data_IF_459028607344
#
_entry.id   IF_459028607344
#
_cell.length_a   1.000
_cell.length_b   1.000
_cell.length_c   1.000
_cell.angle_alpha   90.00
_cell.angle_beta   90.00
_cell.angle_gamma   90.00
#
_symmetry.space_group_name_H-M   'P 1'
#
loop_
_entity.id
_entity.type
_entity.pdbx_description
1 polymer ?
#
# COMPACT_ATOMS: atom_id res chain seq x y z
N UNK A 1 1.47 -20.83 -9.76
CA UNK A 1 0.97 -19.81 -9.06
C UNK A 1 0.32 -20.24 -7.58
N UNK A 2 0.63 -19.84 -6.51
CA UNK A 2 0.18 -20.48 -5.24
C UNK A 2 -0.63 -20.04 -4.83
N UNK A 3 -2.37 -20.52 -4.54
CA UNK A 3 -3.46 -19.77 -3.89
C UNK A 3 -3.32 -18.71 -3.52
N UNK A 4 -2.08 -18.16 -2.59
CA UNK A 4 -2.27 -17.11 -1.27
C UNK A 4 -1.56 -16.29 -2.73
N UNK A 5 -0.73 -16.60 -3.51
CA UNK A 5 -0.65 -15.08 -4.62
C UNK A 5 -1.80 -14.63 -5.28
N UNK A 6 -2.83 -15.71 -5.58
CA UNK A 6 -4.02 -15.01 -6.41
C UNK A 6 -4.80 -14.29 -5.18
N UNK A 7 -4.89 -14.89 -4.13
CA UNK A 7 -5.58 -14.11 -3.09
C UNK A 7 -4.90 -12.86 -2.80
N UNK A 8 -3.61 -12.83 -2.55
CA UNK A 8 -2.99 -11.68 -2.50
C UNK A 8 -3.00 -10.50 -3.64
N UNK A 9 -2.90 -10.80 -4.74
CA UNK A 9 -3.31 -9.81 -5.79
C UNK A 9 -5.11 -9.59 -5.98
N UNK A 10 -5.87 -10.30 -5.57
CA UNK A 10 -7.22 -9.88 -5.47
C UNK A 10 -7.87 -9.39 -4.64
N UNK A 11 -6.91 -9.13 -3.24
CA UNK A 11 -7.40 -8.11 -2.22
C UNK A 11 -6.77 -6.83 -2.48
N UNK A 12 -5.59 -6.94 -3.24
CA UNK A 12 -4.48 -5.40 -3.46
C UNK A 12 -5.67 -4.83 -4.39
N UNK A 13 -6.36 -5.38 -5.46
CA UNK A 13 -7.27 -4.95 -6.54
C UNK A 13 -8.56 -4.63 -5.75
N UNK A 14 -9.11 -5.36 -4.97
CA UNK A 14 -10.57 -4.74 -4.19
C UNK A 14 -9.76 -3.95 -3.44
N UNK A 15 -8.76 -3.51 -2.68
CA UNK A 15 -8.49 -2.32 -1.88
C UNK A 15 -7.94 -0.99 -3.00
N UNK A 16 -7.77 -1.59 -4.31
CA UNK A 16 -7.36 -0.44 -5.02
C UNK A 16 -8.48 0.33 -5.78
N UNK A 17 -9.74 -0.64 -6.11
CA UNK A 17 -11.04 -0.05 -6.59
C UNK A 17 -11.58 0.32 -5.30
N UNK A 18 -11.69 0.13 -3.75
CA UNK A 18 -12.24 1.20 -2.79
C UNK A 18 -11.81 2.25 -2.81
N UNK A 19 -10.21 2.83 -2.84
CA UNK A 19 -9.22 3.68 -2.61
C UNK A 19 -10.28 4.91 -3.68
N UNK A 20 -10.29 4.59 -5.42
CA UNK A 20 -10.79 4.70 -6.15
C UNK A 20 -12.34 4.78 -6.05
N UNK A 21 -13.41 4.28 -5.78
CA UNK A 21 -14.45 4.78 -5.10
C UNK A 21 -14.48 5.63 -3.67
N UNK A 22 -13.31 6.32 -3.36
CA UNK A 22 -13.28 7.34 -2.35
C UNK A 22 -12.66 8.51 -2.86
N UNK A 23 -13.24 8.57 -4.27
CA UNK A 23 -12.10 9.24 -4.53
C UNK A 23 -10.12 9.65 -4.72
N UNK A 24 -9.92 8.42 -4.79
CA UNK A 24 -8.33 8.22 -4.49
C UNK A 24 -7.61 7.96 -5.82
N UNK A 25 -6.57 8.58 -6.35
CA UNK A 25 -5.80 8.31 -7.92
C UNK A 25 -4.78 7.35 -6.76
N UNK A 26 -4.92 6.31 -8.06
CA UNK A 26 -3.67 5.20 -8.08
C UNK A 26 -2.19 5.78 -8.17
N UNK A 27 -1.94 5.71 -7.60
CA UNK A 27 -0.08 6.29 -8.42
C UNK A 27 0.74 5.04 -8.43
N UNK A 28 0.98 4.38 -7.88
CA UNK A 28 1.45 3.01 -7.98
C UNK A 28 0.84 2.05 -7.34
N UNK A 29 1.17 0.53 -7.65
CA UNK A 29 0.75 -0.87 -7.57
C UNK A 29 2.23 -1.47 -6.88
N UNK A 30 2.18 -2.32 -5.88
CA UNK A 30 3.81 -3.52 -6.06
C UNK A 30 5.39 -2.72 -6.22
N UNK A 31 5.03 -1.34 -5.46
CA UNK A 31 6.02 -0.55 -5.80
C UNK A 31 7.32 -0.89 -5.25
N UNK A 32 8.57 -1.26 -6.02
CA UNK A 32 9.76 -1.37 -5.59
C UNK A 32 10.37 -0.04 -5.02
N UNK A 33 11.65 0.22 -4.13
CA UNK A 33 11.84 1.45 -3.57
C UNK A 33 13.42 0.75 -3.09
N UNK A 34 14.10 0.74 -4.30
CA UNK A 34 15.41 0.31 -4.16
C UNK A 34 15.75 -0.92 -2.83
N UNK A 35 16.52 -1.41 -2.41
CA UNK A 35 16.56 -1.76 -1.58
C UNK A 35 15.90 -1.67 0.23
N UNK A 36 14.90 -0.68 0.34
CA UNK A 36 14.12 -0.84 1.46
C UNK A 36 13.15 -1.35 1.31
N UNK A 37 12.57 -2.23 0.55
CA UNK A 37 11.48 -2.45 0.38
C UNK A 37 10.33 -2.37 -0.49
N UNK A 38 9.03 -2.93 -0.33
CA UNK A 38 8.06 -2.35 -1.24
C UNK A 38 6.91 -1.81 -0.79
N UNK A 39 6.35 -1.07 -1.45
CA UNK A 39 4.58 -0.64 -1.23
C UNK A 39 3.72 -1.37 -2.22
N UNK A 40 2.82 -2.09 -1.51
CA UNK A 40 1.53 -2.66 -1.94
C UNK A 40 0.79 -1.30 -2.85
N UNK A 41 -0.05 -0.47 -2.14
CA UNK A 41 -0.40 0.50 -2.96
C UNK A 41 -0.03 1.64 -2.32
N UNK A 42 0.12 3.13 -3.27
CA UNK A 42 0.23 4.70 -3.29
C UNK A 42 -0.84 4.76 -3.78
N UNK A 43 -1.49 5.78 -3.34
CA UNK A 43 -2.89 6.64 -3.65
C UNK A 43 -2.64 8.09 -3.40
N UNK A 44 -3.35 8.63 -4.29
CA UNK A 44 -3.33 9.97 -3.28
C UNK A 44 -4.82 10.60 -3.92
N UNK A 45 -4.98 11.84 -2.84
CA UNK A 45 -6.42 13.00 -3.17
C UNK A 45 -5.62 13.91 -3.29
N UNK A 46 -6.46 15.43 -3.40
CA UNK A 46 -6.22 16.77 -3.23
C UNK A 46 -5.83 16.80 -2.17
N UNK A 47 -5.70 16.16 -0.51
CA UNK A 47 -5.68 16.56 0.10
C UNK A 47 -4.17 15.55 0.84
N UNK A 48 -4.24 14.84 0.65
CA UNK A 48 -2.85 13.22 1.02
C UNK A 48 -2.86 12.68 0.31
N UNK A 49 -1.97 11.69 0.47
CA UNK A 49 -1.14 10.58 -0.16
C UNK A 49 -1.38 9.51 0.89
N UNK A 50 -1.76 8.28 0.42
CA UNK A 50 -1.81 7.21 1.75
C UNK A 50 -1.07 6.04 0.64
N UNK A 51 -0.49 5.83 2.06
CA UNK A 51 0.20 4.51 1.82
C UNK A 51 -0.30 3.06 2.73
N UNK A 52 -1.15 2.44 1.60
CA UNK A 52 -1.71 0.99 2.38
C UNK A 52 -0.95 -0.04 2.12
N UNK A 53 -0.86 -0.95 3.53
CA UNK A 53 -0.18 -2.62 3.16
C UNK A 53 -1.33 -3.23 2.79
N UNK A 54 -1.62 -3.86 2.07
CA UNK A 54 -2.94 -4.96 2.22
C UNK A 54 -2.72 -6.21 2.97
N UNK A 55 -3.38 -6.95 3.52
CA UNK A 55 -3.35 -8.37 4.10
C UNK A 55 -4.44 -9.12 3.87
N UNK A 56 -4.31 -10.28 2.98
CA UNK A 56 -5.55 -11.25 3.45
C UNK A 56 -5.39 -12.40 4.02
N UNK A 57 -5.71 -12.83 5.04
CA UNK A 57 -6.01 -13.67 5.96
C UNK A 57 -7.15 -14.45 6.03
N UNK A 58 -7.00 -15.43 6.01
CA UNK A 58 -7.68 -16.47 6.33
C UNK A 58 -8.21 -17.25 8.00
N UNK A 59 -9.24 -16.80 9.12
CA UNK A 59 -9.54 -17.07 10.53
C UNK A 59 -10.11 -15.74 10.94
N UNK A 60 -9.40 -15.91 12.32
CA UNK A 60 -10.14 -14.88 13.06
C UNK A 60 -9.26 -14.17 13.44
N UNK A 61 -8.07 -13.84 13.42
CA UNK A 61 -6.70 -12.98 14.35
C UNK A 61 -7.18 -11.57 13.45
N UNK A 62 -7.11 -11.23 14.17
CA UNK A 62 -7.02 -9.21 13.56
C UNK A 62 -5.71 -8.88 12.89
N UNK A 63 -6.22 -8.80 11.52
CA UNK A 63 -5.10 -8.05 10.46
C UNK A 63 -4.04 -7.29 10.90
N UNK A 64 -4.55 -6.25 11.55
CA UNK A 64 -3.95 -5.15 12.16
C UNK A 64 -2.65 -5.46 13.56
N UNK A 65 -2.54 -6.63 14.40
CA UNK A 65 -2.05 -7.37 14.97
C UNK A 65 -0.77 -7.72 13.92
N UNK A 66 -1.02 -7.89 12.58
CA UNK A 66 0.03 -8.63 11.93
C UNK A 66 1.56 -7.89 11.45
N UNK A 67 0.56 -6.24 11.74
CA UNK A 67 1.77 -4.84 11.74
C UNK A 67 2.64 -4.68 12.53
N UNK A 68 3.15 -5.72 13.14
CA UNK A 68 3.88 -5.00 14.12
C UNK A 68 5.20 -4.01 14.00
N UNK A 69 5.55 -3.29 15.26
CA UNK A 69 6.90 -2.12 14.94
C UNK A 69 7.39 -2.27 14.09
N UNK A 70 7.89 -3.21 13.84
CA UNK A 70 9.68 -3.33 12.97
C UNK A 70 8.97 -2.96 11.51
N UNK A 71 7.91 -3.75 11.23
CA UNK A 71 6.89 -3.59 9.70
C UNK A 71 6.79 -2.45 9.64
N UNK A 72 5.63 -1.40 10.59
CA UNK A 72 5.46 -0.44 10.72
C UNK A 72 6.71 0.74 10.28
N UNK A 73 7.84 0.40 10.81
CA UNK A 73 8.63 1.18 10.65
C UNK A 73 9.43 1.37 9.17
N UNK A 74 9.50 0.08 8.65
CA UNK A 74 9.94 -0.40 7.27
C UNK A 74 9.45 0.40 6.42
N UNK A 75 8.11 0.16 6.90
CA UNK A 75 6.74 1.05 5.88
C UNK A 75 6.97 2.51 5.90
N UNK A 76 7.11 3.15 6.85
CA UNK A 76 7.48 4.82 7.24
C UNK A 76 9.04 5.17 6.31
N UNK A 77 9.98 4.07 6.64
CA UNK A 77 11.23 4.62 5.48
C UNK A 77 10.96 3.96 4.21
N UNK A 78 10.40 3.33 3.57
CA UNK A 78 9.95 3.05 2.27
C UNK A 78 9.12 4.52 1.77
N UNK A 79 8.49 4.99 2.58
CA UNK A 79 7.45 5.44 2.08
C UNK A 79 7.88 6.81 1.68
N UNK A 80 9.19 7.15 3.01
CA UNK A 80 9.81 8.31 2.73
C UNK A 80 10.83 8.62 1.37
N UNK A 81 11.26 7.48 1.61
CA UNK A 81 12.56 7.41 0.27
C UNK A 81 11.52 7.37 -1.16
N UNK A 82 10.17 6.84 -1.00
CA UNK A 82 9.17 6.73 -2.68
C UNK A 82 9.17 8.27 -2.85
N UNK A 83 8.75 8.99 -1.82
CA UNK A 83 7.88 10.48 -1.74
C UNK A 83 9.05 11.52 -2.17
N UNK A 84 10.62 11.37 -1.52
CA UNK A 84 11.73 11.54 -2.05
C UNK A 84 12.25 11.72 -3.37
N UNK A 85 11.73 10.68 -3.63
CA UNK A 85 12.17 9.83 -5.39
C UNK A 85 11.60 10.59 -6.55
N UNK A 86 9.93 10.72 -5.49
CA UNK A 86 9.04 10.63 -6.69
C UNK A 86 8.01 12.29 -5.89
N UNK A 87 8.21 12.93 -6.06
CA UNK A 87 7.37 13.69 -5.94
C UNK A 87 6.01 13.98 -6.40
N UNK A 88 4.80 13.59 -5.36
CA UNK A 88 3.60 14.00 -5.66
C UNK A 88 2.68 14.91 -5.85
N UNK A 89 3.03 15.71 -7.13
CA UNK A 89 1.77 16.82 -7.12
C UNK A 89 0.20 16.90 -6.51
N UNK A 90 -0.39 17.73 -6.04
CA UNK A 90 -1.63 17.82 -5.89
C UNK A 90 -2.22 18.77 -7.04
N UNK A 91 -3.21 18.52 -7.53
CA UNK A 91 -3.92 19.14 -8.06
C UNK A 91 -4.35 20.72 -7.46
N UNK A 92 -4.43 21.49 -7.47
CA UNK A 92 -4.75 23.02 -7.22
C UNK A 92 -6.95 23.00 -6.78
#
# INVERSE_FOLDING_TARGET
MSNSTRMGEAAEELVARELVRRHYRIVGRNVAVGNLGELDIVARNDKEVVIVEVRSRNGDEDPCESIGPAKRRRIRRTAAAYLLDRPIDYEE
#
